data_IF_813276895614
#
_entry.id   IF_813276895614
#
_cell.length_a   1.000
_cell.length_b   1.000
_cell.length_c   1.000
_cell.angle_alpha   90.00
_cell.angle_beta   90.00
_cell.angle_gamma   90.00
#
_symmetry.space_group_name_H-M   'P 1'
#
loop_
_entity.id
_entity.type
_entity.pdbx_description
1 polymer ?
#
# COMPACT_ATOMS: atom_id res chain seq x y z
N UNK A 1 -18.01 -4.13 -24.26
CA UNK A 1 -17.31 -2.50 -23.39
C UNK A 1 -17.07 -3.40 -22.26
N UNK A 2 -16.27 -3.44 -21.24
CA UNK A 2 -16.35 -4.43 -19.80
C UNK A 2 -16.09 -2.43 -19.39
N UNK A 3 -16.88 -2.30 -18.33
CA UNK A 3 -17.25 -1.16 -17.73
C UNK A 3 -16.08 -1.11 -16.79
N UNK A 4 -15.01 -0.41 -16.73
CA UNK A 4 -14.39 -0.28 -15.83
C UNK A 4 -15.19 0.18 -14.40
N UNK A 5 -15.33 -0.61 -13.95
CA UNK A 5 -16.16 -0.38 -12.18
C UNK A 5 -15.53 0.64 -11.34
N UNK A 6 -15.25 1.77 -11.37
CA UNK A 6 -14.83 2.31 -10.67
C UNK A 6 -15.32 2.04 -8.56
N UNK A 7 -13.68 2.06 -8.24
CA UNK A 7 -13.96 1.59 -6.79
C UNK A 7 -14.75 2.53 -5.90
N UNK A 8 -14.94 2.68 -4.68
CA UNK A 8 -16.35 3.02 -4.04
C UNK A 8 -16.10 3.39 -2.56
N UNK A 9 -15.78 4.15 -1.85
CA UNK A 9 -15.82 4.55 -0.40
C UNK A 9 -17.32 4.33 0.09
N UNK A 10 -17.46 3.97 1.11
CA UNK A 10 -19.12 4.35 1.94
C UNK A 10 -19.09 4.31 3.13
N UNK A 11 -19.19 5.47 3.43
CA UNK A 11 -19.37 6.07 4.92
C UNK A 11 -20.55 5.27 5.94
N UNK A 12 -20.30 4.65 6.37
CA UNK A 12 -21.45 3.81 7.33
C UNK A 12 -22.08 4.96 7.93
N UNK A 13 -21.42 5.95 8.58
CA UNK A 13 -22.17 6.92 9.98
C UNK A 13 -23.29 7.86 8.71
N UNK A 14 -22.59 8.44 7.88
CA UNK A 14 -23.69 9.35 7.40
C UNK A 14 -24.29 8.54 5.85
N UNK A 15 -24.09 7.49 5.29
CA UNK A 15 -24.58 6.83 4.45
C UNK A 15 -24.06 7.68 2.70
N UNK A 16 -22.99 8.26 3.03
CA UNK A 16 -22.51 8.27 1.79
C UNK A 16 -22.01 7.48 1.45
N UNK A 17 -22.04 7.45 -0.29
CA UNK A 17 -20.88 6.58 -0.99
C UNK A 17 -20.37 7.91 -1.93
N UNK A 18 -19.30 7.37 -1.82
CA UNK A 18 -17.84 8.31 -2.93
C UNK A 18 -17.69 7.62 -3.53
N UNK A 19 -17.66 7.70 -5.24
CA UNK A 19 -16.98 6.87 -6.45
C UNK A 19 -15.62 7.68 -6.58
N UNK A 20 -14.36 7.06 -6.26
CA UNK A 20 -12.54 7.04 -6.53
C UNK A 20 -12.65 7.55 -7.95
N UNK A 21 -11.85 8.22 -8.34
CA UNK A 21 -11.35 8.45 -9.75
C UNK A 21 -10.54 7.06 -10.02
N UNK A 22 -11.49 6.56 -11.91
CA UNK A 22 -10.68 5.66 -12.23
C UNK A 22 -8.84 5.94 -12.49
N UNK A 23 -8.27 4.47 -12.63
CA UNK A 23 -6.93 4.79 -13.17
C UNK A 23 -6.60 4.12 -14.26
N UNK A 24 -5.60 4.24 -15.23
CA UNK A 24 -5.87 3.87 -16.53
C UNK A 24 -6.15 2.39 -16.78
N UNK A 25 -6.75 2.23 -17.62
CA UNK A 25 -7.22 0.65 -17.91
C UNK A 25 -6.34 0.08 -18.06
N UNK A 26 -4.88 0.05 -18.17
CA UNK A 26 -3.66 -0.85 -18.59
C UNK A 26 -3.27 -1.26 -16.79
N UNK A 27 -4.13 -0.61 -16.51
CA UNK A 27 -3.69 -1.13 -14.89
C UNK A 27 -4.52 -1.94 -14.13
N UNK A 28 -3.90 -2.87 -13.21
CA UNK A 28 -4.95 -4.09 -12.84
C UNK A 28 -4.87 -3.62 -11.51
N UNK A 29 -6.05 -3.31 -11.27
CA UNK A 29 -6.42 -2.45 -9.53
C UNK A 29 -5.93 -3.55 -8.29
N UNK A 30 -5.03 -4.14 -7.30
CA UNK A 30 -4.73 -4.73 -6.77
C UNK A 30 -5.70 -4.20 -5.44
N UNK A 31 -5.07 -3.70 -4.34
CA UNK A 31 -5.41 -3.67 -3.03
C UNK A 31 -5.60 -2.26 -2.86
N UNK A 32 -6.56 -1.90 -2.27
CA UNK A 32 -6.73 -0.59 -1.75
C UNK A 32 -6.71 -0.38 0.09
N UNK A 33 -5.80 0.76 0.74
CA UNK A 33 -5.82 0.72 1.88
C UNK A 33 -6.33 2.32 2.32
N UNK A 34 -6.87 2.23 3.27
CA UNK A 34 -7.50 3.55 3.73
C UNK A 34 -6.51 3.92 4.96
N UNK A 35 -6.33 4.88 4.96
CA UNK A 35 -4.92 5.96 5.99
C UNK A 35 -5.94 6.93 6.23
N UNK A 36 -5.56 7.48 7.36
CA UNK A 36 -6.10 8.62 7.92
C UNK A 36 -4.53 9.33 8.67
N UNK A 37 -4.52 10.50 8.11
CA UNK A 37 -3.15 11.51 8.98
C UNK A 37 -3.84 12.02 9.92
N UNK A 38 -2.76 12.12 10.69
CA UNK A 38 -3.07 12.73 12.17
C UNK A 38 -3.56 14.26 12.42
N UNK A 39 -2.53 15.35 11.41
CA UNK A 39 -2.04 16.56 11.75
C UNK A 39 -2.60 17.53 11.06
N UNK A 40 -3.11 17.04 9.79
CA UNK A 40 -4.14 17.79 9.03
C UNK A 40 -5.79 17.49 8.59
N UNK A 41 -5.50 15.83 9.37
CA UNK A 41 -6.84 15.06 9.60
C UNK A 41 -7.64 14.65 8.23
N UNK A 42 -6.72 14.36 7.43
CA UNK A 42 -7.19 13.65 6.15
C UNK A 42 -7.15 12.51 5.81
N UNK A 43 -7.82 11.86 4.85
CA UNK A 43 -8.08 10.46 4.87
C UNK A 43 -6.88 10.41 3.07
N UNK A 44 -6.33 9.72 3.40
CA UNK A 44 -5.38 8.94 1.76
C UNK A 44 -6.13 7.77 2.17
N UNK A 45 -6.25 7.55 0.43
CA UNK A 45 -6.07 6.19 -0.02
C UNK A 45 -4.88 5.32 -1.30
N UNK A 46 -4.32 4.70 -0.48
CA UNK A 46 -3.93 3.97 -1.15
C UNK A 46 -3.96 2.69 -2.13
N UNK A 47 -3.69 2.73 -3.37
CA UNK A 47 -3.74 1.53 -4.32
C UNK A 47 -2.75 0.87 -5.01
N UNK A 48 -2.17 -0.35 -4.09
CA UNK A 48 -1.14 -1.17 -5.18
C UNK A 48 -1.90 -1.43 -6.36
N UNK A 49 -1.19 -1.27 -7.52
CA UNK A 49 -1.46 -1.64 -8.70
C UNK A 49 -0.62 -2.41 -9.77
N UNK A 50 -0.76 -3.48 -10.40
CA UNK A 50 0.04 -4.50 -11.12
C UNK A 50 -0.06 -3.67 -12.74
N UNK A 51 0.95 -3.88 -13.06
CA UNK A 51 1.26 -3.94 -14.57
C UNK A 51 2.07 -4.98 -15.25
N UNK A 52 1.71 -6.01 -16.37
CA UNK A 52 2.35 -6.62 -17.01
C UNK A 52 3.56 -7.34 -17.20
N UNK A 53 4.32 -6.33 -16.37
CA UNK A 53 5.84 -6.84 -16.40
C UNK A 53 6.07 -7.29 -14.78
N UNK A 54 4.96 -7.39 -14.11
CA UNK A 54 5.56 -8.06 -12.45
C UNK A 54 5.64 -6.52 -11.76
N UNK A 55 6.02 -5.24 -12.20
CA UNK A 55 5.85 -4.18 -11.12
C UNK A 55 4.67 -3.67 -11.19
N UNK A 56 4.62 -3.31 -9.63
CA UNK A 56 3.85 -3.30 -8.39
C UNK A 56 4.31 -1.61 -8.77
N UNK A 57 2.91 -1.02 -8.53
CA UNK A 57 3.15 0.69 -8.20
C UNK A 57 2.39 1.26 -7.50
N UNK A 58 2.41 1.72 -6.78
CA UNK A 58 1.55 2.30 -5.37
C UNK A 58 1.07 3.78 -6.11
N UNK A 59 -0.17 3.87 -5.58
CA UNK A 59 -0.87 5.20 -6.18
C UNK A 59 -1.57 5.36 -4.56
N UNK A 60 -1.47 7.36 -4.72
CA UNK A 60 -2.44 7.65 -3.68
C UNK A 60 -3.19 8.83 -3.97
N UNK A 61 -4.53 8.97 -3.00
CA UNK A 61 -5.47 10.00 -3.66
C UNK A 61 -5.56 10.43 -2.45
N UNK A 62 -5.78 11.62 -2.01
CA UNK A 62 -5.85 12.66 -0.80
C UNK A 62 -8.37 12.59 -1.22
N UNK A 63 -8.68 11.63 0.25
CA UNK A 63 -9.74 12.26 -0.32
C UNK A 63 -10.69 13.77 -0.19
N UNK A 64 -11.27 14.03 -1.11
CA UNK A 64 -11.64 15.64 -0.87
C UNK A 64 -11.08 16.95 -1.66
N UNK A 65 -9.77 16.44 -1.73
CA UNK A 65 -8.63 17.46 -2.36
C UNK A 65 -8.22 17.04 -3.43
N UNK A 66 -7.76 15.19 -3.58
CA UNK A 66 -7.16 15.49 -5.07
C UNK A 66 -8.13 14.71 -6.10
N UNK A 67 -7.68 15.37 -7.33
CA UNK A 67 -9.08 14.87 -8.22
C UNK A 67 -8.70 14.08 -8.93
N UNK A 68 -7.68 13.26 -9.08
CA UNK A 68 -6.71 11.98 -9.51
C UNK A 68 -6.00 11.54 -8.59
N UNK A 69 -5.39 10.61 -9.25
CA UNK A 69 -4.54 9.55 -8.72
C UNK A 69 -2.96 9.80 -8.98
N UNK A 70 -2.10 10.09 -7.79
CA UNK A 70 -0.66 10.03 -8.05
C UNK A 70 0.25 8.90 -7.62
N UNK A 71 1.14 8.56 -8.74
CA UNK A 71 1.68 7.42 -8.24
C UNK A 71 3.46 8.09 -7.24
N UNK A 72 2.97 7.33 -6.30
CA UNK A 72 4.46 7.72 -5.25
C UNK A 72 5.62 6.20 -5.72
N UNK A 73 6.68 6.94 -4.94
CA UNK A 73 7.86 6.39 -5.11
C UNK A 73 7.95 4.81 -5.21
N UNK A 74 8.70 4.16 -6.12
CA UNK A 74 8.68 2.82 -6.02
C UNK A 74 8.30 2.23 -4.40
N UNK A 75 7.60 1.60 -4.26
CA UNK A 75 7.69 -0.09 -2.98
C UNK A 75 8.83 -0.58 -3.30
N UNK A 76 9.37 -1.33 -2.10
CA UNK A 76 10.44 -1.65 -1.47
C UNK A 76 10.56 -3.12 -1.65
N UNK A 77 8.85 -3.27 -1.62
CA UNK A 77 8.21 -4.91 -1.57
C UNK A 77 7.20 -5.29 -2.14
N UNK A 78 7.12 -6.94 -2.82
CA UNK A 78 6.28 -7.29 -3.16
C UNK A 78 4.62 -7.81 -2.41
N UNK A 79 3.85 -6.70 -2.47
CA UNK A 79 2.83 -7.46 -2.09
C UNK A 79 1.79 -8.14 -2.46
N UNK A 80 1.44 -8.95 -1.63
CA UNK A 80 0.30 -10.02 -2.21
C UNK A 80 -1.17 -9.78 -2.75
N UNK A 81 -1.62 -10.42 -3.36
CA UNK A 81 -3.27 -9.96 -4.41
C UNK A 81 -4.15 -9.85 -2.39
N UNK A 82 -5.19 -9.25 -2.92
CA UNK A 82 -6.10 -9.06 -1.66
C UNK A 82 -5.86 -9.26 -0.43
N UNK A 83 -4.34 -8.32 -0.20
CA UNK A 83 -4.15 -8.09 1.56
C UNK A 83 -5.17 -7.26 2.53
N UNK A 84 -5.43 -7.02 3.29
CA UNK A 84 -6.21 -6.62 4.36
C UNK A 84 -4.87 -5.77 4.72
N UNK A 85 -5.56 -4.60 5.15
CA UNK A 85 -4.72 -3.44 6.00
C UNK A 85 -5.24 -3.03 6.57
N UNK A 86 -4.62 -2.40 7.75
CA UNK A 86 -5.44 -1.42 9.13
C UNK A 86 -4.64 -0.11 9.11
N UNK A 87 -5.32 0.88 9.83
CA UNK A 87 -4.64 2.08 9.70
C UNK A 87 -4.57 2.70 11.26
N UNK A 88 -3.75 2.26 12.14
CA UNK A 88 -2.87 2.62 13.68
C UNK A 88 -2.01 3.91 13.74
N UNK A 89 -2.31 4.89 14.38
CA UNK A 89 -1.95 6.17 14.70
C UNK A 89 -1.05 6.79 13.68
N UNK A 90 -1.92 6.58 13.00
CA UNK A 90 -1.45 7.48 10.65
C UNK A 90 -0.16 6.36 9.85
N UNK A 91 -0.23 5.40 10.30
CA UNK A 91 0.27 4.03 9.72
C UNK A 91 -0.71 2.97 9.36
N UNK A 92 -0.41 2.61 7.91
CA UNK A 92 -1.23 1.53 7.26
C UNK A 92 -0.02 0.38 7.30
N UNK A 93 -0.86 -0.63 8.11
CA UNK A 93 0.19 -2.11 8.10
C UNK A 93 -0.65 -3.22 7.51
N UNK A 94 0.55 -3.58 6.50
CA UNK A 94 -0.12 -4.43 5.54
C UNK A 94 0.81 -6.10 5.72
N UNK A 95 -0.18 -7.13 5.42
CA UNK A 95 0.98 -8.31 5.27
C UNK A 95 1.68 -8.29 3.79
N UNK A 96 2.54 -8.16 3.85
CA UNK A 96 3.59 -8.92 2.58
C UNK A 96 4.14 -9.88 2.46
N UNK A 97 4.56 -10.27 1.44
CA UNK A 97 5.29 -11.89 1.23
C UNK A 97 6.34 -11.83 1.91
N UNK A 98 6.70 -13.15 2.70
CA UNK A 98 8.12 -13.36 3.71
C UNK A 98 7.76 -13.11 5.07
N UNK A 99 7.01 -13.18 5.50
CA UNK A 99 6.65 -12.89 7.04
C UNK A 99 6.82 -11.87 7.57
N UNK A 100 6.60 -11.30 6.61
CA UNK A 100 7.23 -9.37 7.17
C UNK A 100 5.19 -8.75 7.14
N UNK A 101 5.40 -7.62 7.38
CA UNK A 101 4.53 -6.34 7.45
C UNK A 101 5.19 -5.11 7.05
N UNK A 102 4.40 -4.40 5.83
CA UNK A 102 4.90 -3.60 5.14
C UNK A 102 3.91 -2.05 6.09
N UNK A 103 4.91 -0.98 6.87
CA UNK A 103 4.86 -0.19 7.11
C UNK A 103 4.30 1.37 6.46
N UNK A 104 3.66 1.55 6.15
CA UNK A 104 3.46 2.81 5.67
C UNK A 104 2.78 4.24 6.38
N UNK A 105 3.80 5.29 6.43
CA UNK A 105 3.25 6.34 7.06
C UNK A 105 2.82 7.54 6.18
N UNK A 106 1.53 7.86 6.08
CA UNK A 106 -0.01 8.08 5.66
C UNK A 106 0.85 9.55 5.24
N UNK A 107 1.08 10.25 6.22
CA UNK A 107 1.99 11.67 6.25
C UNK A 107 2.93 11.64 5.26
N UNK A 108 3.85 11.02 4.92
CA UNK A 108 5.51 11.05 3.97
C UNK A 108 5.39 10.37 2.88
N UNK A 109 3.97 9.45 2.87
CA UNK A 109 3.53 8.12 1.98
C UNK A 109 4.64 7.57 1.76
N UNK A 110 5.85 7.26 2.85
CA UNK A 110 6.92 6.51 3.04
C UNK A 110 6.63 4.97 3.55
N UNK A 111 6.79 4.25 2.85
CA UNK A 111 7.02 2.66 3.74
C UNK A 111 8.46 2.10 3.53
N UNK A 112 8.21 1.10 4.80
CA UNK A 112 9.60 0.37 4.97
C UNK A 112 8.89 -1.32 5.58
N UNK A 113 9.46 -1.99 5.88
CA UNK A 113 9.31 -3.66 6.08
C UNK A 113 9.66 -3.54 7.34
N UNK A 114 8.89 -4.36 8.01
CA UNK A 114 8.87 -4.94 9.59
C UNK A 114 8.94 -6.38 9.06
N UNK A 115 9.98 -7.10 9.33
CA UNK A 115 10.03 -8.65 9.66
C UNK A 115 9.47 -9.00 11.08
N UNK A 116 8.36 -10.20 11.13
CA UNK A 116 7.52 -10.92 12.00
C UNK A 116 8.51 -11.87 12.47
N UNK A 117 9.78 -12.59 11.84
CA UNK A 117 10.56 -13.48 12.25
C UNK A 117 11.70 -12.98 12.37
N UNK A 118 13.01 -12.82 13.72
CA UNK A 118 13.84 -13.22 13.07
C UNK A 118 14.91 -14.27 13.22
N UNK A 119 14.40 -14.52 11.78
CA UNK A 119 15.46 -16.07 11.98
C UNK A 119 16.95 -15.93 12.36
N UNK A 120 17.18 -15.69 13.16
CA UNK A 120 18.95 -15.86 13.95
C UNK A 120 19.67 -17.12 13.15
N UNK A 121 18.76 -18.02 12.60
CA UNK A 121 19.59 -19.21 11.69
C UNK A 121 20.73 -17.82 10.54
N UNK A 122 19.61 -16.88 9.87
CA UNK A 122 20.35 -16.05 9.18
C UNK A 122 22.05 -15.61 9.51
N UNK A 123 22.15 -15.23 11.03
CA UNK A 123 23.22 -15.02 11.68
C UNK A 123 24.55 -15.76 11.12
N UNK A 124 24.44 -17.16 10.67
CA UNK A 124 25.42 -18.01 10.59
C UNK A 124 26.27 -18.46 8.97
N UNK A 125 25.78 -17.16 8.25
CA UNK A 125 26.37 -16.50 6.80
C UNK A 125 27.42 -15.46 6.84
N UNK A 126 27.27 -15.10 8.44
CA UNK A 126 28.00 -14.04 7.87
C UNK A 126 29.60 -13.76 8.64
N UNK A 127 29.87 -15.59 9.18
CA UNK A 127 31.22 -15.90 9.28
C UNK A 127 31.92 -16.69 8.70
N UNK A 128 32.36 -16.55 7.42
CA UNK A 128 33.12 -17.72 6.99
C UNK A 128 33.34 -16.83 5.49
N UNK A 129 34.42 -15.74 5.17
CA UNK A 129 35.15 -15.24 4.10
C UNK A 129 36.24 -14.46 4.62
N UNK A 130 37.06 -15.10 5.12
CA UNK A 130 38.16 -14.36 5.69
C UNK A 130 39.22 -15.49 5.90
N UNK A 131 40.49 -16.13 5.24
CA UNK A 131 41.21 -17.03 5.31
C UNK A 131 42.19 -16.75 4.52
N UNK A 132 43.57 -16.13 5.03
CA UNK A 132 44.54 -16.45 3.86
C UNK A 132 45.10 -15.58 2.35
#
# INVERSE_FOLDING_TARGET
PFTTRSAAIFNPSTRELRFLPNIDESVFPGNYSLGFELEEKKFKVFLTSYHERNKQRQWVLTLGIDKSWRETKSISFPILYFKRSVCISGVIYQFIYGDAIAAIDVKTEKSETIALWNDESSVLLRVDRGEW
#
